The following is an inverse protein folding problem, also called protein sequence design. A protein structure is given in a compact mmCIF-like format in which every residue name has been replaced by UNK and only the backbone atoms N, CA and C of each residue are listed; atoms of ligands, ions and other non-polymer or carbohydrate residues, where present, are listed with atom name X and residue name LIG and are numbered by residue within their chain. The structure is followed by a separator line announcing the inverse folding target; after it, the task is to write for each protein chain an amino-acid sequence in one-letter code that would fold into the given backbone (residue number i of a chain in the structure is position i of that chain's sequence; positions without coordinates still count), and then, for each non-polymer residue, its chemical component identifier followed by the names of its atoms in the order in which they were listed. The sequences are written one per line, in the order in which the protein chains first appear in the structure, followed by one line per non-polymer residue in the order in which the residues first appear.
data_IF_836423148077
#
_entry.id   IF_836423148077
#
_cell.length_a   1.000
_cell.length_b   1.000
_cell.length_c   1.000
_cell.angle_alpha   90.00
_cell.angle_beta   90.00
_cell.angle_gamma   90.00
#
_symmetry.space_group_name_H-M   'P 1'
#
loop_
_entity.id
_entity.type
_entity.pdbx_description
1 polymer ?
#
# COMPACT_ATOMS: atom_id res chain seq x y z
N UNK A 1 20.82 8.50 1.77
CA UNK A 1 20.34 6.98 1.19
C UNK A 1 18.81 7.05 0.40
N UNK A 2 18.53 5.87 -0.17
CA UNK A 2 17.25 6.03 -0.61
C UNK A 2 15.89 5.43 0.34
N UNK A 3 16.72 4.11 0.92
CA UNK A 3 15.38 3.36 1.81
C UNK A 3 16.32 3.71 3.42
N UNK A 4 15.52 3.91 4.33
CA UNK A 4 15.99 3.31 5.72
C UNK A 4 15.67 2.03 6.51
N UNK A 5 16.83 1.62 7.03
CA UNK A 5 16.23 0.31 7.74
C UNK A 5 15.69 0.53 8.53
N UNK A 6 14.99 -1.19 8.84
CA UNK A 6 13.81 -0.86 9.46
C UNK A 6 14.02 -0.67 10.83
N UNK A 7 15.50 -0.78 11.35
CA UNK A 7 15.30 0.13 12.65
C UNK A 7 14.94 1.49 12.98
N UNK A 8 15.48 1.94 11.94
CA UNK A 8 15.33 3.74 11.51
C UNK A 8 13.96 4.03 11.54
N UNK A 9 13.10 3.15 10.78
CA UNK A 9 11.71 3.16 10.25
C UNK A 9 10.74 3.58 11.78
N UNK A 10 9.70 4.24 11.94
CA UNK A 10 9.47 4.69 13.01
C UNK A 10 8.02 3.72 13.14
N UNK A 11 7.42 3.37 12.19
CA UNK A 11 6.32 2.64 12.32
C UNK A 11 6.60 1.03 12.36
N UNK A 12 8.04 0.28 12.43
CA UNK A 12 8.62 -1.05 12.14
C UNK A 12 7.83 -1.94 13.26
N UNK A 13 6.99 -1.32 14.02
CA UNK A 13 6.37 -2.22 15.14
C UNK A 13 5.01 -2.87 13.94
N UNK A 14 4.83 -2.11 13.30
CA UNK A 14 3.87 -3.16 12.21
C UNK A 14 3.91 -4.64 12.12
N UNK A 15 5.11 -4.76 11.79
CA UNK A 15 5.68 -5.98 11.12
C UNK A 15 6.76 -6.45 12.25
N UNK A 16 7.27 -6.28 13.32
CA UNK A 16 7.38 -6.63 14.30
C UNK A 16 6.49 -6.98 15.59
N UNK A 17 5.13 -7.07 15.24
CA UNK A 17 4.33 -7.27 16.13
C UNK A 17 4.63 -8.85 16.51
N UNK A 18 4.32 -9.69 17.37
CA UNK A 18 4.00 -10.79 18.52
C UNK A 18 3.02 -11.72 17.16
N UNK A 19 2.00 -11.01 17.10
CA UNK A 19 0.96 -11.48 16.67
C UNK A 19 0.76 -11.75 15.56
N UNK A 20 1.40 -11.14 14.81
CA UNK A 20 1.61 -11.99 13.27
C UNK A 20 3.07 -11.37 12.83
N UNK A 21 3.64 -12.58 12.70
CA UNK A 21 5.40 -12.50 12.88
C UNK A 21 5.94 -12.64 11.41
N UNK A 22 6.59 -11.49 11.00
CA UNK A 22 7.42 -11.73 10.11
C UNK A 22 8.70 -12.78 9.69
N UNK A 23 9.20 -13.06 8.63
CA UNK A 23 9.89 -13.98 8.20
C UNK A 23 11.24 -12.47 8.21
N UNK A 24 12.81 -13.35 8.67
CA UNK A 24 13.93 -12.16 8.48
C UNK A 24 13.81 -12.32 7.01
N UNK A 25 13.74 -12.74 6.28
CA UNK A 25 13.93 -12.99 4.79
C UNK A 25 13.03 -12.37 4.04
N UNK A 26 11.33 -12.17 4.55
CA UNK A 26 10.44 -11.62 4.28
C UNK A 26 11.09 -9.89 4.79
N UNK A 27 11.02 -9.88 5.98
CA UNK A 27 11.96 -8.46 6.09
C UNK A 27 12.88 -7.54 5.49
N UNK A 28 13.58 -8.05 4.95
CA UNK A 28 14.60 -8.09 3.89
C UNK A 28 14.10 -6.89 2.96
N UNK A 29 13.12 -7.45 2.32
CA UNK A 29 11.98 -7.32 1.22
C UNK A 29 11.55 -5.82 1.38
N UNK A 30 10.85 -5.90 3.00
CA UNK A 30 10.08 -4.27 2.99
C UNK A 30 11.06 -3.62 3.41
N UNK A 31 11.33 -2.31 2.16
CA UNK A 31 12.18 -0.97 2.48
C UNK A 31 11.52 0.28 2.82
N UNK A 32 11.18 0.49 3.58
CA UNK A 32 10.77 1.75 4.10
C UNK A 32 11.93 2.89 3.20
N UNK A 33 11.11 3.90 2.58
CA UNK A 33 11.89 4.49 1.61
C UNK A 33 12.02 5.88 2.42
N UNK A 34 13.65 6.68 2.44
CA UNK A 34 13.66 7.45 2.95
C UNK A 34 13.03 8.52 2.34
N UNK A 35 12.74 9.64 3.31
CA UNK A 35 11.52 10.98 2.99
C UNK A 35 11.69 12.16 1.57
N UNK A 36 12.51 11.97 1.50
CA UNK A 36 13.49 12.58 0.26
C UNK A 36 12.76 11.89 -1.12
N UNK A 37 13.25 10.34 -0.78
CA UNK A 37 12.85 9.18 -2.18
C UNK A 37 11.35 9.42 -1.83
N UNK A 38 10.55 9.11 -0.66
CA UNK A 38 8.79 8.90 -0.99
C UNK A 38 8.13 10.50 -1.06
N UNK A 39 9.17 11.48 -1.25
CA UNK A 39 8.12 12.78 -1.36
C UNK A 39 8.59 13.10 -2.71
N UNK A 40 9.49 12.49 -3.52
CA UNK A 40 9.35 12.16 -4.93
C UNK A 40 8.41 11.53 -5.65
N UNK A 41 8.53 10.56 -5.02
CA UNK A 41 7.81 8.87 -5.78
C UNK A 41 6.59 9.53 -5.79
N UNK A 42 5.60 10.32 -4.27
CA UNK A 42 4.31 11.08 -4.32
C UNK A 42 3.89 11.92 -5.21
N UNK A 43 5.30 12.64 -5.59
CA UNK A 43 4.91 13.52 -6.13
C UNK A 43 4.40 13.68 -7.72
N UNK A 44 5.61 12.52 -7.97
CA UNK A 44 5.40 11.80 -9.75
C UNK A 44 4.03 10.63 -9.69
N UNK A 45 3.71 10.13 -8.70
CA UNK A 45 2.58 9.23 -8.83
C UNK A 45 1.56 9.12 -7.98
N UNK A 46 1.33 9.96 -6.96
CA UNK A 46 -0.03 10.27 -6.14
C UNK A 46 -0.45 11.73 -6.24
N UNK A 47 0.33 12.37 -6.08
CA UNK A 47 -0.34 14.37 -5.98
C UNK A 47 1.11 14.76 -6.02
N UNK A 48 0.90 16.10 -6.85
CA UNK A 48 1.88 17.17 -6.53
C UNK A 48 1.78 17.80 -5.50
N UNK A 49 0.90 18.24 -5.06
CA UNK A 49 -0.10 19.08 -4.01
C UNK A 49 -0.08 18.83 -2.61
N UNK A 50 -0.97 17.50 -2.47
CA UNK A 50 -1.26 17.15 -1.31
C UNK A 50 -0.35 16.25 -0.84
N UNK A 51 -0.14 16.43 0.83
CA UNK A 51 1.18 15.31 1.24
C UNK A 51 0.13 14.21 1.72
N UNK A 52 -1.17 13.98 1.94
CA UNK A 52 -1.55 12.58 2.41
C UNK A 52 -2.95 12.90 1.78
N UNK A 53 -3.85 11.63 1.72
CA UNK A 53 -5.11 11.02 1.06
C UNK A 53 -6.35 12.07 1.66
N UNK A 54 -6.30 12.70 2.76
CA UNK A 54 -7.51 13.47 3.22
C UNK A 54 -7.49 14.94 2.87
N UNK A 55 -6.38 15.35 2.14
CA UNK A 55 -6.37 16.44 1.24
C UNK A 55 -5.88 16.43 0.37
N UNK A 56 -6.36 15.28 -0.68
CA UNK A 56 -6.25 15.08 -2.23
C UNK A 56 -6.93 16.34 -2.75
N UNK A 57 -6.38 16.82 -3.77
CA UNK A 57 -7.67 17.62 -4.76
C UNK A 57 -8.06 16.91 -5.63
N UNK A 58 -9.65 17.73 -5.82
CA UNK A 58 -10.38 17.22 -7.31
C UNK A 58 -9.17 17.27 -8.46
N UNK A 59 -8.03 17.73 -8.78
CA UNK A 59 -7.56 17.47 -9.53
C UNK A 59 -6.28 16.13 -9.47
N UNK A 60 -6.14 16.10 -8.24
CA UNK A 60 -5.40 14.38 -8.47
C UNK A 60 -5.99 13.58 -8.83
N UNK A 61 -5.37 12.50 -9.58
CA UNK A 61 -6.28 11.23 -10.02
C UNK A 61 -6.71 10.16 -9.20
N UNK A 62 -6.29 9.75 -7.78
CA UNK A 62 -7.62 9.39 -7.44
C UNK A 62 -8.91 9.77 -7.28
N UNK A 63 -8.85 11.45 -7.11
CA UNK A 63 -9.87 11.86 -6.92
C UNK A 63 -11.32 11.68 -8.10
N UNK A 64 -10.88 11.06 -9.23
CA UNK A 64 -11.41 10.98 -10.40
C UNK A 64 -11.98 9.88 -10.17
N UNK A 65 -13.53 9.53 -9.54
CA UNK A 65 -13.91 8.75 -9.85
C UNK A 65 -14.15 7.59 -10.83
N UNK A 66 -14.05 7.93 -12.23
CA UNK A 66 -13.85 7.28 -13.66
C UNK A 66 -12.43 6.57 -12.80
N UNK A 67 -11.57 6.65 -12.29
CA UNK A 67 -10.02 5.61 -12.27
C UNK A 67 -10.58 4.51 -11.66
N UNK A 68 -12.05 4.68 -10.87
CA UNK A 68 -12.01 3.49 -9.41
C UNK A 68 -13.54 2.26 -10.44
N UNK A 69 -13.29 1.42 -10.52
CA UNK A 69 -13.82 0.35 -11.04
C UNK A 69 -14.89 0.02 -9.91
N UNK A 70 -14.62 -0.22 -8.74
CA UNK A 70 -15.36 -1.03 -7.32
C UNK A 70 -14.43 -1.03 -6.36
N UNK A 71 -15.78 -1.23 -5.26
CA UNK A 71 -15.03 -1.04 -4.39
C UNK A 71 -15.66 -2.66 -3.35
N UNK A 72 -14.37 -3.14 -2.63
CA UNK A 72 -14.60 -4.46 -1.79
C UNK A 72 -14.52 -4.15 -0.61
N UNK A 73 -14.92 -4.86 0.51
CA UNK A 73 -14.89 -4.77 1.91
C UNK A 73 -13.80 -5.97 2.57
N UNK A 74 -12.69 -5.18 2.62
CA UNK A 74 -11.50 -5.83 3.18
C UNK A 74 -11.22 -6.19 5.15
N UNK A 75 -12.08 -5.08 5.70
CA UNK A 75 -12.04 -5.54 6.91
C UNK A 75 -12.71 -6.86 7.64
N UNK A 76 -13.43 -7.53 7.22
CA UNK A 76 -14.17 -9.32 7.46
C UNK A 76 -13.30 -9.86 6.78
N UNK A 77 -12.31 -10.19 5.74
CA UNK A 77 -11.53 -10.64 5.98
C UNK A 77 -9.98 -10.77 6.65
N UNK A 78 -10.43 -9.53 7.41
CA UNK A 78 -8.98 -8.74 8.29
C UNK A 78 -9.24 -9.52 9.53
N UNK A 79 -10.37 -9.63 10.13
CA UNK A 79 -10.96 -9.81 11.33
C UNK A 79 -10.86 -11.40 11.67
N UNK A 80 -11.09 -12.22 10.10
CA UNK A 80 -11.19 -13.97 9.91
C UNK A 80 -9.63 -14.29 9.83
N UNK A 81 -9.70 -15.36 10.85
CA UNK A 81 -8.28 -15.89 10.54
C UNK A 81 -8.24 -15.83 8.96
N UNK A 82 -8.42 -16.67 7.91
CA UNK A 82 -8.05 -16.09 6.93
C UNK A 82 -7.10 -15.68 6.57
N UNK A 83 -6.16 -16.22 6.01
CA UNK A 83 -4.80 -15.44 6.05
C UNK A 83 -4.51 -14.58 4.33
N UNK A 84 -5.21 -14.82 3.60
CA UNK A 84 -5.42 -14.98 2.30
C UNK A 84 -6.37 -13.25 2.23
N UNK A 85 -5.89 -12.18 1.01
CA UNK A 85 -6.42 -11.45 0.44
C UNK A 85 -8.14 -11.16 0.27
N UNK A 86 -9.32 -10.51 0.11
CA UNK A 86 -10.24 -10.70 -0.27
C UNK A 86 -10.06 -10.50 -1.92
N UNK A 87 -10.88 -12.11 -2.43
CA UNK A 87 -10.44 -12.96 -3.85
C UNK A 87 -10.85 -11.73 -4.77
N UNK A 88 -11.80 -10.90 -4.73
CA UNK A 88 -11.69 -9.47 -5.54
C UNK A 88 -10.84 -8.90 -6.20
N UNK A 89 -10.18 -8.17 -4.69
CA UNK A 89 -8.58 -7.94 -5.23
C UNK A 89 -7.50 -9.06 -6.06
N UNK A 90 -7.97 -10.21 -5.80
CA UNK A 90 -7.07 -11.26 -6.30
C UNK A 90 -7.05 -11.40 -8.08
N UNK A 91 -9.04 -11.25 -7.98
CA UNK A 91 -9.08 -10.97 -9.56
C UNK A 91 -9.00 -10.01 -10.47
N UNK A 92 -8.65 -8.83 -9.69
CA UNK A 92 -8.77 -7.52 -10.23
C UNK A 92 -6.99 -7.07 -10.35
N UNK A 93 -5.98 -7.58 -9.68
CA UNK A 93 -5.02 -7.82 -9.76
C UNK A 93 -4.37 -9.24 -10.80
N UNK A 94 -3.59 -8.32 -11.71
CA UNK A 94 -2.89 -9.73 -12.82
C UNK A 94 -1.35 -10.31 -12.05
N UNK A 95 -0.93 -9.40 -11.12
CA UNK A 95 0.27 -8.84 -11.52
C UNK A 95 1.03 -10.42 -10.91
N UNK A 96 2.36 -10.72 -11.14
CA UNK A 96 3.14 -11.78 -11.27
C UNK A 96 3.89 -11.53 -9.32
N UNK A 97 3.92 -12.40 -8.91
CA UNK A 97 4.73 -12.30 -7.38
C UNK A 97 6.13 -11.66 -7.51
N UNK A 98 6.59 -11.34 -8.19
CA UNK A 98 7.77 -10.84 -8.04
C UNK A 98 7.70 -8.96 -8.33
N UNK A 99 6.63 -8.70 -9.06
CA UNK A 99 6.35 -7.31 -9.20
C UNK A 99 6.47 -6.16 -7.89
N UNK A 100 7.28 -5.80 -8.10
CA UNK A 100 7.69 -4.52 -7.16
C UNK A 100 6.57 -3.81 -7.14
N UNK A 101 5.96 -3.35 -5.36
CA UNK A 101 5.14 -2.77 -5.26
C UNK A 101 5.32 -1.38 -4.24
N UNK A 102 4.34 -0.51 -4.21
CA UNK A 102 5.12 0.67 -3.29
C UNK A 102 3.18 0.79 -2.61
N UNK A 103 3.34 0.82 -1.02
CA UNK A 103 2.77 0.87 -0.45
C UNK A 103 2.42 2.50 0.18
N UNK A 104 1.88 3.37 -0.12
CA UNK A 104 1.79 4.61 -0.16
C UNK A 104 0.84 5.20 1.12
N UNK A 105 1.59 5.67 2.36
CA UNK A 105 0.52 6.09 3.44
C UNK A 105 0.55 7.43 3.19
N UNK A 106 1.43 8.41 3.02
CA UNK A 106 1.72 9.77 2.82
C UNK A 106 3.01 10.18 2.11
N UNK A 107 3.19 11.37 1.64
CA UNK A 107 4.00 11.59 1.14
C UNK A 107 5.43 11.65 1.54
N UNK A 108 5.66 11.30 2.87
CA UNK A 108 7.13 10.95 3.18
C UNK A 108 7.09 9.46 3.68
N UNK A 109 6.00 8.90 3.63
CA UNK A 109 6.26 7.44 4.32
C UNK A 109 5.57 6.74 2.72
N UNK A 110 6.41 5.95 2.35
CA UNK A 110 6.24 5.15 1.18
C UNK A 110 7.04 3.85 1.81
N UNK A 111 6.37 2.35 1.31
CA UNK A 111 7.14 1.21 1.85
C UNK A 111 7.22 0.77 0.13
N UNK A 112 8.28 -0.10 -0.19
CA UNK A 112 8.58 -0.52 -1.27
C UNK A 112 9.00 -1.95 -1.05
N UNK A 113 7.95 -3.18 -1.61
CA UNK A 113 8.08 -4.29 -1.55
C UNK A 113 7.63 -5.20 -2.56
N UNK A 114 7.54 -6.47 -2.60
CA UNK A 114 7.42 -7.13 -3.83
C UNK A 114 5.78 -7.43 -3.26
N UNK A 115 5.25 -7.83 -4.52
CA UNK A 115 3.63 -8.40 -4.35
C UNK A 115 3.74 -9.73 -4.14
N UNK A 116 4.50 -10.72 -3.74
CA UNK A 116 4.47 -11.65 -3.16
C UNK A 116 4.56 -11.33 -1.45
N UNK A 117 5.21 -10.70 -1.21
CA UNK A 117 5.71 -10.20 0.45
C UNK A 117 4.15 -8.96 1.17
N UNK A 118 3.60 -8.61 0.21
CA UNK A 118 2.21 -7.64 0.45
C UNK A 118 1.10 -8.55 0.60
N UNK A 119 0.97 -9.50 -0.29
CA UNK A 119 -0.06 -10.83 -0.59
C UNK A 119 0.26 -11.33 1.25
N UNK A 120 1.32 -11.90 1.54
CA UNK A 120 0.92 -12.79 2.51
C UNK A 120 1.26 -11.98 3.86
N UNK A 121 1.82 -10.44 4.00
CA UNK A 121 1.60 -9.97 5.40
C UNK A 121 0.70 -9.01 5.04
N UNK A 122 -0.54 -8.67 4.18
CA UNK A 122 -1.54 -7.48 3.92
C UNK A 122 -1.84 -7.03 5.31
N UNK A 123 -2.40 -7.94 5.96
CA UNK A 123 -2.94 -7.40 7.63
C UNK A 123 -1.79 -6.82 8.15
N UNK A 124 -0.25 -7.00 8.41
CA UNK A 124 0.46 -5.78 8.69
C UNK A 124 0.46 -4.45 7.94
N UNK A 125 0.69 -4.07 6.83
CA UNK A 125 0.50 -3.32 5.81
C UNK A 125 -0.62 -2.63 6.62
N UNK A 126 -1.97 -2.78 6.99
CA UNK A 126 -3.18 -2.27 7.19
C UNK A 126 -3.25 -2.69 8.83
N UNK A 127 -2.68 -2.72 9.53
CA UNK A 127 -2.59 -1.88 10.92
C UNK A 127 -2.62 -0.55 11.18
N UNK A 128 -2.22 -0.14 10.00
CA UNK A 128 -2.41 1.82 9.72
C UNK A 128 -3.11 2.35 8.01
N UNK A 129 -4.50 2.23 8.49
CA UNK A 129 -5.58 2.04 7.34
C UNK A 129 -5.91 3.45 6.91
N UNK A 130 -4.64 4.54 7.63
CA UNK A 130 -4.95 5.62 6.81
C UNK A 130 -5.52 6.18 5.62
N UNK A 131 -6.03 5.72 4.87
CA UNK A 131 -6.05 5.98 3.24
C UNK A 131 -5.28 5.42 2.56
N UNK A 132 -4.06 4.50 3.02
CA UNK A 132 -3.20 4.05 1.87
C UNK A 132 -3.11 3.73 0.48
N UNK A 133 -2.33 4.47 -0.45
CA UNK A 133 -2.62 3.20 -1.73
C UNK A 133 -1.90 2.39 -2.09
N UNK A 134 -2.14 1.61 -2.78
CA UNK A 134 -1.12 0.30 -3.42
C UNK A 134 -0.79 0.32 -4.47
N UNK A 135 0.61 0.79 -5.33
CA UNK A 135 0.60 0.40 -6.56
C UNK A 135 1.49 -0.87 -7.06
N UNK A 136 1.53 -1.00 -8.29
CA UNK A 136 2.25 -1.42 -8.90
C UNK A 136 2.79 -0.89 -9.73
N UNK A 137 4.46 -1.34 -9.88
CA UNK A 137 5.86 -0.68 -10.51
C UNK A 137 5.54 -1.29 -12.17
N UNK A 138 5.31 0.10 -12.84
CA UNK A 138 4.80 0.08 -14.25
C UNK A 138 3.74 -0.61 -14.99
N UNK A 139 2.87 -0.72 -13.97
CA UNK A 139 0.80 -1.13 -13.74
C UNK A 139 0.20 -0.18 -13.64
N UNK A 140 -0.77 -0.19 -14.44
CA UNK A 140 -2.25 0.83 -14.43
C UNK A 140 -2.89 0.69 -13.14
N UNK A 141 -3.05 -0.72 -12.38
CA UNK A 141 -3.35 -1.12 -11.57
C UNK A 141 -3.51 -0.55 -10.52
N UNK A 142 -4.57 0.32 -9.71
CA UNK A 142 -3.96 0.54 -7.91
C UNK A 142 -5.05 -0.09 -7.10
N UNK A 143 -4.68 0.32 -5.75
CA UNK A 143 -5.77 -0.32 -4.71
C UNK A 143 -5.47 0.74 -3.81
N UNK A 144 -7.00 1.38 -3.62
CA UNK A 144 -6.88 2.58 -2.78
C UNK A 144 -7.66 1.92 -1.23
N UNK A 145 -7.24 1.88 -0.09
CA UNK A 145 -7.71 1.49 1.17
C UNK A 145 -8.14 2.40 1.58
N UNK A 146 -9.50 2.13 2.67
CA UNK A 146 -9.75 3.39 3.57
C UNK A 146 -10.02 2.65 4.91
N UNK A 147 -10.24 3.75 6.09
CA UNK A 147 -10.14 3.45 7.48
C UNK A 147 -12.31 2.68 7.62
N UNK A 148 -12.74 2.85 6.35
CA UNK A 148 -13.93 1.80 7.00
C UNK A 148 -14.37 0.81 6.19
N UNK A 149 -12.66 0.50 6.13
CA UNK A 149 -12.68 -0.92 6.36
C UNK A 149 -12.85 -2.02 4.62
N UNK A 150 -12.76 -1.03 3.65
CA UNK A 150 -12.83 -1.30 2.09
C UNK A 150 -11.92 -0.73 1.85
N UNK A 151 -11.65 -1.50 -0.23
CA UNK A 151 -10.47 -0.95 -0.92
C UNK A 151 -11.23 -0.71 -2.09
N UNK A 152 -10.91 0.54 -2.47
CA UNK A 152 -11.68 1.08 -4.01
C UNK A 152 -10.17 0.05 -5.08
N UNK A 153 -11.03 -0.56 -6.10
CA UNK A 153 -9.94 -1.27 -7.35
C UNK A 153 -10.05 -0.10 -8.32
N UNK A 154 -9.34 0.24 -8.86
CA UNK A 154 -8.96 1.22 -10.03
C UNK A 154 -8.02 0.98 -11.06
N UNK A 155 -7.81 1.90 -12.17
CA UNK A 155 -6.28 2.11 -12.97
C UNK A 155 -5.98 3.54 -12.91
N UNK A 156 -4.95 3.77 -12.93
CA UNK A 156 -4.15 4.90 -13.39
C UNK A 156 -4.19 5.30 -14.56
N UNK A 157 -5.29 6.19 -15.35
CA UNK A 157 -4.79 6.50 -16.96
C UNK A 157 -3.57 7.79 -16.74
#
# INVERSE_FOLDING_TARGET
MSYLTLDEYQRKWIFTHQSMPVSIDDLSLIKPMSQARSSQFWKENISAQSPDMDRLCSSDWPMKESNWSDTVGWMSAWEDDASELPEEISLFIDWQDDVTVYFCYEKYNIIETKWSVFKKYWKNFLFYDDGPILLGRRRSQALWFNSKGNVKLGERN
#
